data_IF_308547035630
#
_entry.id   IF_308547035630
#
_cell.length_a   1.000
_cell.length_b   1.000
_cell.length_c   1.000
_cell.angle_alpha   90.00
_cell.angle_beta   90.00
_cell.angle_gamma   90.00
#
_symmetry.space_group_name_H-M   'P 1'
#
loop_
_entity.id
_entity.type
_entity.pdbx_description
1 polymer ?
#
# COMPACT_ATOMS: atom_id res chain seq x y z
N UNK A 1 -4.52 4.40 -17.80
CA UNK A 1 -3.52 4.11 -16.88
C UNK A 1 -2.42 3.57 -16.99
N UNK A 2 -1.98 3.52 -18.10
CA UNK A 2 -0.82 2.42 -18.76
C UNK A 2 0.57 2.84 -18.29
N UNK A 3 0.56 4.12 -17.78
CA UNK A 3 1.98 4.95 -17.59
C UNK A 3 2.32 5.31 -15.98
N UNK A 4 1.30 5.02 -15.08
CA UNK A 4 1.31 5.50 -13.08
C UNK A 4 2.18 4.62 -12.78
N UNK A 5 3.63 5.10 -12.25
CA UNK A 5 4.70 4.49 -11.41
C UNK A 5 3.87 3.30 -10.79
N UNK A 6 4.45 1.76 -10.84
CA UNK A 6 3.88 0.70 -10.20
C UNK A 6 5.37 0.81 -9.01
N UNK A 7 5.06 0.37 -8.03
CA UNK A 7 6.03 0.42 -6.54
C UNK A 7 5.32 -1.11 -6.05
N UNK A 8 6.70 -1.39 -5.44
CA UNK A 8 7.08 -2.89 -4.94
C UNK A 8 7.65 -2.66 -3.62
N UNK A 9 6.90 -2.73 -2.38
CA UNK A 9 7.66 -2.68 -0.68
C UNK A 9 7.99 -3.87 -0.39
N UNK A 10 8.87 -4.28 0.71
CA UNK A 10 9.31 -5.13 1.87
C UNK A 10 9.20 -4.24 3.21
N UNK A 11 8.52 -5.16 3.82
CA UNK A 11 7.79 -5.13 5.23
C UNK A 11 9.62 -5.28 6.02
N UNK A 12 10.10 -4.35 6.65
CA UNK A 12 10.91 -4.76 7.54
C UNK A 12 10.78 -4.98 8.94
N UNK A 13 9.56 -4.15 9.33
CA UNK A 13 9.49 -3.68 10.82
C UNK A 13 7.96 -3.84 10.64
N UNK A 14 7.24 -4.46 11.52
CA UNK A 14 6.04 -4.65 11.61
C UNK A 14 5.49 -3.30 12.30
N UNK A 15 4.07 -2.85 11.70
CA UNK A 15 3.13 -1.78 11.98
C UNK A 15 1.89 -2.02 11.91
N UNK A 16 1.20 -1.10 12.58
CA UNK A 16 -0.25 -1.22 12.46
C UNK A 16 -0.90 -0.66 11.19
N UNK A 17 -2.17 -1.52 10.68
CA UNK A 17 -2.37 -0.99 9.18
C UNK A 17 -3.98 -1.06 9.37
N UNK A 18 -5.01 -0.17 9.04
CA UNK A 18 -6.62 -0.88 9.09
C UNK A 18 -6.69 -1.93 7.48
N UNK A 19 -6.64 -3.28 7.35
CA UNK A 19 -6.67 -3.84 6.78
C UNK A 19 -8.76 -4.41 6.29
N UNK A 20 -8.69 -3.87 4.90
CA UNK A 20 -10.21 -4.69 4.50
C UNK A 20 -10.20 -5.09 3.17
N UNK A 21 -11.67 -5.31 2.52
CA UNK A 21 -11.96 -5.90 1.32
C UNK A 21 -12.61 -4.01 0.62
N UNK A 22 -11.52 -3.97 -0.68
CA UNK A 22 -11.90 -2.88 -1.42
C UNK A 22 -13.01 -3.25 -1.84
N UNK A 23 -13.87 -1.96 -2.00
CA UNK A 23 -15.59 -2.38 -2.14
C UNK A 23 -15.50 -1.85 -3.82
N UNK A 24 -16.47 -2.70 -5.04
CA UNK A 24 -16.57 -1.88 -6.36
C UNK A 24 -16.77 -0.52 -6.20
N UNK A 25 -15.90 -0.01 -7.45
CA UNK A 25 -16.30 1.47 -7.53
C UNK A 25 -15.30 1.75 -8.45
N UNK A 26 -15.65 2.96 -9.74
CA UNK A 26 -15.30 3.45 -10.75
C UNK A 26 -15.22 2.71 -12.24
N UNK A 27 -16.65 1.71 -11.85
CA UNK A 27 -16.77 0.87 -12.74
C UNK A 27 -16.05 -0.65 -12.44
N UNK A 28 -15.41 -0.62 -11.38
CA UNK A 28 -14.18 -1.71 -11.60
C UNK A 28 -14.53 -2.47 -10.53
N UNK A 29 -14.57 -3.81 -10.84
CA UNK A 29 -15.41 -4.78 -9.67
C UNK A 29 -14.68 -5.08 -7.93
N UNK A 30 -13.44 -4.54 -7.86
CA UNK A 30 -12.65 -4.14 -6.70
C UNK A 30 -12.90 -5.22 -5.71
N UNK A 31 -12.45 -6.15 -4.52
CA UNK A 31 -12.23 -7.11 -4.47
C UNK A 31 -11.27 -7.91 -3.47
N UNK A 32 -10.22 -6.44 -3.92
CA UNK A 32 -8.53 -6.63 -3.28
C UNK A 32 -8.68 -5.97 -2.05
N UNK A 33 -7.54 -6.79 -1.25
CA UNK A 33 -7.01 -6.41 0.58
C UNK A 33 -6.11 -5.26 0.04
N UNK A 34 -7.09 -3.74 0.77
CA UNK A 34 -5.83 -3.02 0.70
C UNK A 34 -5.80 -2.66 2.84
N UNK A 35 -4.59 -2.04 2.86
CA UNK A 35 -4.01 -1.91 4.09
C UNK A 35 -4.10 0.15 3.76
N UNK A 36 -4.90 0.63 5.12
CA UNK A 36 -4.56 2.13 5.21
C UNK A 36 -3.95 2.20 7.09
N UNK A 37 -2.46 2.88 6.26
CA UNK A 37 -1.61 3.11 7.25
C UNK A 37 -1.57 4.23 7.97
N UNK A 38 -1.79 4.47 9.56
CA UNK A 38 -1.48 6.04 9.77
C UNK A 38 -0.50 7.21 9.49
N UNK A 39 0.64 6.49 8.76
CA UNK A 39 1.47 7.17 8.44
C UNK A 39 1.67 6.99 6.65
N UNK A 40 2.17 8.14 5.79
CA UNK A 40 2.45 7.77 4.69
C UNK A 40 3.80 6.83 3.87
N UNK A 41 3.57 6.49 2.97
CA UNK A 41 4.62 5.90 2.30
C UNK A 41 5.83 6.18 2.25
N UNK A 42 5.76 7.41 1.87
CA UNK A 42 7.04 7.96 2.40
C UNK A 42 7.72 8.53 3.86
N UNK A 43 7.01 8.48 4.60
CA UNK A 43 7.41 7.93 6.05
C UNK A 43 7.53 7.31 6.22
N UNK A 44 7.10 5.66 5.78
CA UNK A 44 7.49 4.77 6.31
C UNK A 44 8.31 4.44 5.48
N UNK A 45 9.07 4.55 4.69
CA UNK A 45 10.68 4.21 4.13
C UNK A 45 11.45 5.06 4.62
N UNK A 46 11.02 6.53 5.29
CA UNK A 46 12.06 7.49 6.10
C UNK A 46 12.16 7.04 7.38
N UNK A 47 11.88 6.37 8.36
CA UNK A 47 11.47 5.96 9.28
C UNK A 47 12.00 4.39 9.36
N UNK A 48 12.08 3.52 8.09
CA UNK A 48 12.85 2.29 7.96
C UNK A 48 11.64 1.34 8.16
N UNK A 49 10.72 1.40 8.24
CA UNK A 49 9.67 0.06 8.23
C UNK A 49 9.15 -0.65 7.34
N UNK A 50 9.43 -0.39 5.77
CA UNK A 50 9.76 -0.36 4.66
C UNK A 50 10.73 -0.02 3.33
N UNK A 51 10.83 -1.01 2.27
CA UNK A 51 11.72 -0.65 1.82
C UNK A 51 11.44 -0.99 0.58
N UNK A 52 11.90 -0.09 -0.72
CA UNK A 52 11.44 -0.43 -2.35
C UNK A 52 12.27 -1.62 -2.78
N UNK A 53 11.21 -2.84 -2.83
CA UNK A 53 11.94 -3.70 -4.16
C UNK A 53 11.92 -3.92 -5.75
N UNK A 54 12.24 -3.95 -6.43
CA UNK A 54 11.74 -4.73 -7.87
C UNK A 54 11.22 -5.78 -7.95
#
# INVERSE_FOLDING_TARGET
MKNEPYTKYKVLVSFEVKSGEIVPWFDEVGGGTQYLSTYSVDELKKFGYIVEVE
#
